data_IF_191744496476
#
_entry.id   IF_191744496476
#
_cell.length_a   1.000
_cell.length_b   1.000
_cell.length_c   1.000
_cell.angle_alpha   90.00
_cell.angle_beta   90.00
_cell.angle_gamma   90.00
#
_symmetry.space_group_name_H-M   'P 1'
#
loop_
_entity.id
_entity.type
_entity.pdbx_description
1 polymer ?
#
# COMPACT_ATOMS: atom_id res chain seq x y z
N UNK A 1 -14.67 8.48 -21.68
CA UNK A 1 -14.56 9.47 -21.32
C UNK A 1 -12.46 9.52 -20.35
N UNK A 2 -12.29 10.44 -21.49
CA UNK A 2 -11.06 11.33 -20.77
C UNK A 2 -10.60 11.95 -19.84
N UNK A 3 -10.62 11.46 -18.66
CA UNK A 3 -10.08 12.12 -17.32
C UNK A 3 -8.68 13.07 -17.08
N UNK A 4 -9.12 14.37 -17.27
CA UNK A 4 -8.08 15.81 -17.41
C UNK A 4 -6.84 15.50 -16.17
N UNK A 5 -5.55 15.19 -16.35
CA UNK A 5 -4.65 15.66 -15.04
C UNK A 5 -4.45 16.92 -14.56
N UNK A 6 -4.79 17.49 -13.34
CA UNK A 6 -3.86 18.98 -12.51
C UNK A 6 -3.50 18.12 -11.32
N UNK A 7 -2.49 19.21 -11.60
CA UNK A 7 -0.93 19.14 -10.92
C UNK A 7 -0.88 20.66 -9.72
N UNK A 8 -0.60 20.41 -8.55
CA UNK A 8 -1.00 21.25 -7.37
C UNK A 8 0.37 21.67 -6.87
N UNK A 9 1.96 20.65 -7.20
CA UNK A 9 3.07 21.31 -6.38
C UNK A 9 4.09 20.76 -7.46
N UNK A 10 5.25 21.02 -7.77
CA UNK A 10 6.09 20.69 -8.41
C UNK A 10 7.69 20.24 -7.98
N UNK A 11 7.86 20.67 -6.53
CA UNK A 11 9.02 20.80 -6.05
C UNK A 11 9.37 19.32 -5.47
N UNK A 12 10.24 19.12 -6.02
CA UNK A 12 11.71 17.99 -5.53
C UNK A 12 10.61 16.26 -5.45
N UNK A 13 11.84 15.62 -6.34
CA UNK A 13 11.70 13.84 -6.16
C UNK A 13 11.52 13.58 -4.82
N UNK A 14 10.64 13.34 -4.36
CA UNK A 14 10.86 12.81 -3.04
C UNK A 14 11.09 11.13 -3.11
N UNK A 15 11.88 10.95 -3.84
CA UNK A 15 12.50 9.26 -3.63
C UNK A 15 13.19 9.12 -2.57
N UNK A 16 13.19 7.71 -2.57
CA UNK A 16 13.75 6.75 -1.66
C UNK A 16 14.45 5.72 -2.96
N UNK A 17 15.73 5.94 -2.73
CA UNK A 17 16.73 5.33 -3.56
C UNK A 17 16.40 3.66 -3.57
N UNK A 18 16.32 3.03 -2.28
CA UNK A 18 16.10 2.07 -2.24
C UNK A 18 14.91 0.87 -2.84
N UNK A 19 13.69 2.53 -3.40
CA UNK A 19 12.82 1.71 -3.92
C UNK A 19 12.93 1.45 -5.63
N UNK A 20 12.62 0.63 -6.08
CA UNK A 20 13.27 -0.02 -7.31
C UNK A 20 12.26 0.57 -8.63
N UNK A 21 11.22 0.37 -8.69
CA UNK A 21 10.46 0.58 -9.53
C UNK A 21 9.88 1.72 -9.45
N UNK A 22 10.14 2.79 -10.68
CA UNK A 22 9.77 3.89 -10.69
C UNK A 22 8.48 4.69 -10.81
N UNK A 23 7.65 3.79 -10.21
CA UNK A 23 5.75 3.97 -9.77
C UNK A 23 6.12 5.23 -8.79
N UNK A 24 5.60 6.65 -9.02
CA UNK A 24 5.45 7.50 -7.70
C UNK A 24 3.78 7.92 -7.69
N UNK A 25 3.52 8.11 -6.60
CA UNK A 25 2.17 7.78 -5.86
C UNK A 25 1.59 9.49 -5.30
N UNK A 26 0.61 9.99 -5.60
CA UNK A 26 -0.09 11.61 -5.10
C UNK A 26 -1.47 10.77 -4.96
N UNK A 27 -1.54 11.16 -3.96
CA UNK A 27 -2.94 10.93 -3.09
C UNK A 27 -4.28 12.06 -4.51
N UNK A 28 -5.19 11.83 -4.78
CA UNK A 28 -6.13 12.44 -5.53
C UNK A 28 -7.36 12.72 -5.27
N UNK A 29 -8.05 13.85 -6.02
CA UNK A 29 -9.31 14.32 -5.62
C UNK A 29 -10.04 14.51 -7.11
N UNK A 30 -10.97 13.59 -7.55
CA UNK A 30 -11.99 13.85 -8.93
C UNK A 30 -12.87 14.95 -8.52
N UNK A 31 -13.07 15.69 -9.88
CA UNK A 31 -14.28 16.70 -9.78
C UNK A 31 -14.65 17.26 -11.38
N UNK A 32 -15.66 16.66 -11.73
CA UNK A 32 -16.00 17.47 -13.02
C UNK A 32 -15.41 16.83 -14.33
N UNK A 33 -14.40 15.60 -14.07
CA UNK A 33 -13.76 15.20 -15.11
C UNK A 33 -12.41 15.35 -14.83
N UNK A 34 -12.02 16.09 -14.04
CA UNK A 34 -10.48 16.37 -13.53
C UNK A 34 -10.28 15.75 -12.24
N UNK A 35 -9.22 14.77 -12.53
CA UNK A 35 -8.46 14.43 -11.59
C UNK A 35 -7.35 15.19 -10.81
N UNK A 36 -7.58 15.72 -9.92
CA UNK A 36 -5.99 16.67 -9.59
C UNK A 36 -5.15 16.13 -7.88
N UNK A 37 -3.86 16.35 -8.52
CA UNK A 37 -2.70 15.54 -7.56
C UNK A 37 -2.81 16.40 -6.22
N UNK A 38 -2.78 16.29 -4.77
CA UNK A 38 -3.28 16.97 -4.15
C UNK A 38 -2.23 17.07 -3.24
N UNK A 39 -1.34 16.42 -4.22
CA UNK A 39 0.78 16.40 -3.08
C UNK A 39 1.88 16.12 -4.45
N UNK A 40 2.89 16.35 -4.01
CA UNK A 40 4.12 16.29 -5.05
C UNK A 40 4.09 14.86 -4.98
N UNK A 41 4.45 14.03 -5.98
CA UNK A 41 4.66 12.65 -6.17
C UNK A 41 5.75 12.28 -5.84
N UNK A 42 5.50 11.12 -4.77
CA UNK A 42 6.55 10.33 -3.90
C UNK A 42 6.33 9.18 -4.67
N UNK A 43 7.55 8.73 -4.52
CA UNK A 43 8.17 7.57 -4.89
C UNK A 43 8.00 6.32 -3.28
N UNK A 44 8.12 7.26 -2.22
CA UNK A 44 8.19 6.66 -0.96
C UNK A 44 6.38 6.24 -0.61
N UNK A 45 6.03 4.92 -0.13
CA UNK A 45 4.72 4.28 -0.28
C UNK A 45 4.34 5.07 1.49
N UNK A 46 5.69 5.31 1.94
CA UNK A 46 5.04 5.88 3.54
C UNK A 46 4.62 7.09 3.69
N UNK A 47 5.28 8.07 2.60
CA UNK A 47 4.44 9.35 2.46
C UNK A 47 2.97 9.21 2.57
N UNK A 48 2.08 8.40 1.90
CA UNK A 48 0.81 8.09 1.69
C UNK A 48 0.25 7.31 2.93
N UNK A 49 1.00 7.07 4.19
CA UNK A 49 0.52 7.25 5.68
C UNK A 49 0.04 8.74 6.17
N UNK A 50 1.07 9.28 5.81
CA UNK A 50 0.69 10.75 6.51
C UNK A 50 -0.41 11.86 5.89
N UNK A 51 -0.02 11.41 4.66
CA UNK A 51 -1.66 12.09 3.86
C UNK A 51 -2.59 11.31 4.09
N UNK A 52 -2.48 10.40 4.33
CA UNK A 52 -4.25 9.25 5.05
C UNK A 52 -4.24 10.20 6.45
N UNK A 53 -3.69 9.95 7.01
CA UNK A 53 -3.45 10.27 8.73
C UNK A 53 -3.93 11.56 8.29
N UNK A 54 -3.36 12.45 8.06
CA UNK A 54 -3.89 13.80 7.84
C UNK A 54 -5.35 13.81 7.42
N UNK A 55 -5.80 13.38 6.33
CA UNK A 55 -6.90 13.71 5.72
C UNK A 55 -8.45 13.06 6.85
N UNK A 56 -7.54 12.01 7.45
CA UNK A 56 -8.66 11.25 8.35
C UNK A 56 -8.29 12.23 9.25
N UNK A 57 -8.02 12.97 10.21
CA UNK A 57 -7.93 13.65 11.47
C UNK A 57 -8.04 15.42 10.99
N UNK A 58 -8.19 15.40 9.55
CA UNK A 58 -8.07 16.87 9.55
C UNK A 58 -7.03 17.79 9.62
N UNK A 59 -5.60 17.32 10.52
CA UNK A 59 -4.55 17.97 10.45
C UNK A 59 -3.44 18.33 9.92
N UNK A 60 -2.77 19.35 9.68
CA UNK A 60 -1.68 19.57 9.00
C UNK A 60 -0.03 19.01 9.52
N UNK A 61 0.33 17.99 9.21
CA UNK A 61 1.23 17.81 10.07
C UNK A 61 2.63 18.49 9.47
N UNK A 62 3.67 18.96 10.33
CA UNK A 62 4.75 19.28 9.81
C UNK A 62 5.78 18.91 8.51
N UNK A 63 6.60 19.58 8.17
CA UNK A 63 6.87 19.34 6.94
C UNK A 63 8.09 17.67 7.59
N UNK A 64 8.20 16.50 6.32
CA UNK A 64 8.71 15.83 6.63
C UNK A 64 9.71 14.83 5.66
N UNK A 65 10.85 15.45 5.93
CA UNK A 65 11.48 15.15 4.74
C UNK A 65 11.03 15.68 2.91
N UNK A 66 10.39 16.91 3.22
CA UNK A 66 10.12 17.93 1.70
C UNK A 66 8.57 17.64 1.95
N UNK A 67 8.16 16.02 1.74
CA UNK A 67 6.68 15.75 2.11
C UNK A 67 5.85 16.66 3.19
N UNK A 68 4.48 17.28 2.54
CA UNK A 68 3.45 18.36 3.31
C UNK A 68 2.15 18.13 2.70
N UNK A 69 1.43 17.80 3.64
CA UNK A 69 -0.23 17.87 2.69
C UNK A 69 -1.39 18.78 3.80
N UNK A 70 -1.16 19.44 3.40
CA UNK A 70 -2.30 20.73 4.15
C UNK A 70 -4.52 20.09 3.90
N UNK A 71 -4.25 18.93 4.38
CA UNK A 71 -5.87 18.33 4.29
C UNK A 71 -6.67 19.29 4.35
N UNK A 72 -6.86 20.19 5.07
CA UNK A 72 -8.10 21.77 4.93
C UNK A 72 -8.22 22.16 3.39
N UNK A 73 -6.99 22.57 3.31
CA UNK A 73 -6.61 23.19 1.84
C UNK A 73 -7.13 22.44 0.36
N UNK A 74 -6.98 20.99 0.74
CA UNK A 74 -6.15 19.65 -0.05
C UNK A 74 -7.02 19.08 0.49
N UNK A 75 -8.28 18.61 0.27
CA UNK A 75 -9.32 17.27 0.68
C UNK A 75 -8.99 16.28 -0.09
N UNK A 76 -8.97 15.18 -0.18
CA UNK A 76 -9.09 13.60 -0.43
C UNK A 76 -10.49 13.33 -0.04
N UNK A 77 -11.25 12.45 -0.80
CA UNK A 77 -12.34 11.72 -0.45
C UNK A 77 -11.95 10.31 -0.13
N UNK A 78 -11.89 10.25 1.21
CA UNK A 78 -11.90 8.86 1.60
C UNK A 78 -12.92 7.71 1.62
N UNK A 79 -13.78 7.65 0.62
CA UNK A 79 -14.79 7.12 0.18
C UNK A 79 -14.54 6.03 -0.31
N UNK A 80 -13.50 5.81 -1.18
CA UNK A 80 -12.49 5.17 -1.98
C UNK A 80 -11.63 4.91 -1.76
N UNK A 81 -10.28 4.43 -1.96
CA UNK A 81 -8.91 4.29 -2.15
C UNK A 81 -8.33 4.82 -3.70
N UNK A 82 -8.47 6.43 -3.94
CA UNK A 82 -7.66 7.49 -5.17
C UNK A 82 -6.64 7.66 -5.20
N UNK A 83 -5.93 7.15 -5.79
CA UNK A 83 -4.36 7.69 -6.12
C UNK A 83 -4.27 8.19 -7.56
N UNK A 84 -3.30 9.07 -7.49
CA UNK A 84 -2.56 8.99 -9.39
C UNK A 84 -1.27 8.43 -9.03
N UNK A 85 -1.00 7.78 -10.28
CA UNK A 85 0.12 7.29 -10.01
C UNK A 85 0.89 8.09 -11.42
N UNK A 86 2.28 8.13 -11.36
CA UNK A 86 3.45 8.62 -12.53
C UNK A 86 4.23 7.42 -12.70
N UNK A 87 4.09 7.46 -13.73
CA UNK A 87 5.27 5.88 -13.81
C UNK A 87 5.64 5.80 -15.78
N UNK A 88 6.96 5.13 -15.82
CA UNK A 88 7.23 4.79 -17.31
C UNK A 88 5.95 4.04 -18.19
N UNK A 89 5.93 4.15 -19.31
CA UNK A 89 5.23 3.68 -20.43
C UNK A 89 5.32 1.70 -19.75
N UNK A 90 6.42 1.39 -19.89
CA UNK A 90 6.92 -0.03 -19.28
C UNK A 90 6.30 -0.81 -18.14
N UNK A 91 6.51 0.21 -17.10
CA UNK A 91 5.86 -0.48 -15.86
C UNK A 91 3.99 0.44 -15.98
N UNK A 92 3.49 0.98 -17.10
CA UNK A 92 2.54 0.87 -17.22
C UNK A 92 1.70 -0.08 -17.60
N UNK A 93 2.63 -1.04 -18.81
CA UNK A 93 2.37 -2.14 -19.63
C UNK A 93 2.16 -3.40 -18.37
N UNK A 94 2.96 -3.55 -17.54
CA UNK A 94 3.51 -4.36 -16.56
C UNK A 94 2.36 -4.46 -15.70
N UNK A 95 1.95 -3.31 -15.22
CA UNK A 95 0.86 -2.70 -14.21
C UNK A 95 -0.47 -3.72 -14.72
N UNK A 96 -0.46 -2.87 -15.97
CA UNK A 96 -2.01 -3.51 -16.66
C UNK A 96 -2.12 -5.23 -16.58
N UNK A 97 -1.41 -5.64 -16.85
CA UNK A 97 -0.55 -7.16 -17.28
C UNK A 97 -0.81 -7.68 -16.28
N UNK A 98 -0.80 -7.57 -15.43
CA UNK A 98 -0.36 -8.19 -13.91
C UNK A 98 -1.90 -7.67 -12.61
N UNK A 99 -2.58 -6.70 -13.07
CA UNK A 99 -3.88 -6.30 -12.09
C UNK A 99 -4.71 -7.03 -11.94
N UNK A 100 -5.09 -8.49 -12.36
CA UNK A 100 -5.75 -9.69 -12.19
C UNK A 100 -5.42 -10.19 -10.66
N UNK A 101 -3.79 -10.14 -10.54
CA UNK A 101 -2.98 -10.76 -9.40
C UNK A 101 -4.06 -10.32 -8.09
N UNK A 102 -4.23 -8.16 -8.40
CA UNK A 102 -4.98 -7.95 -6.70
C UNK A 102 -6.00 -8.13 -7.11
N UNK A 103 -6.56 -8.50 -8.37
CA UNK A 103 -7.89 -8.42 -8.33
C UNK A 103 -8.57 -9.64 -7.71
N UNK A 104 -8.02 -10.46 -7.84
CA UNK A 104 -8.14 -11.69 -7.55
C UNK A 104 -8.23 -11.78 -5.68
N UNK A 105 -6.61 -11.53 -5.11
CA UNK A 105 -6.83 -10.84 -3.78
C UNK A 105 -7.77 -10.01 -2.90
N UNK A 106 -8.60 -9.14 -4.05
CA UNK A 106 -9.61 -8.61 -3.72
C UNK A 106 -11.07 -9.41 -3.34
N UNK A 107 -11.15 -9.84 -4.53
CA UNK A 107 -12.54 -10.82 -4.40
C UNK A 107 -12.57 -11.65 -2.98
N UNK A 108 -11.29 -12.29 -2.97
CA UNK A 108 -11.07 -13.57 -1.84
C UNK A 108 -11.16 -12.82 -0.23
N UNK A 109 -10.92 -11.16 -0.47
CA UNK A 109 -11.25 -10.82 0.96
C UNK A 109 -12.76 -9.74 0.40
N UNK A 110 -13.56 -9.85 -0.49
CA UNK A 110 -14.52 -9.04 -0.61
C UNK A 110 -14.67 -7.93 -1.05
N UNK A 111 -13.34 -7.79 -1.43
CA UNK A 111 -13.00 -5.66 -1.64
C UNK A 111 -13.55 -5.80 -3.41
N UNK A 112 -14.00 -4.49 -3.42
CA UNK A 112 -14.16 -3.82 -4.71
C UNK A 112 -13.07 -3.56 -5.56
N UNK A 113 -13.06 -4.76 -6.71
CA UNK A 113 -11.66 -5.12 -7.75
C UNK A 113 -11.05 -3.05 -8.20
N UNK A 114 -9.61 -3.05 -7.86
CA UNK A 114 -8.64 -2.01 -8.37
C UNK A 114 -9.31 -2.01 -10.07
N UNK A 115 -9.19 -0.54 -10.21
CA UNK A 115 -9.91 0.03 -11.55
C UNK A 115 -8.64 0.86 -12.28
N UNK A 116 -7.98 0.78 -12.86
CA UNK A 116 -6.93 1.77 -13.96
C UNK A 116 -7.61 2.81 -14.81
N UNK A 117 -7.75 3.94 -14.89
CA UNK A 117 -8.11 4.70 -15.68
C UNK A 117 -7.10 5.89 -16.45
N UNK A 118 -6.52 5.53 -17.50
CA UNK A 118 -5.32 6.56 -18.30
C UNK A 118 -5.87 8.29 -17.96
N UNK A 119 -5.06 9.20 -17.68
CA UNK A 119 -5.56 10.42 -18.00
C UNK A 119 -4.44 11.18 -18.77
N UNK A 120 -5.69 12.04 -19.83
CA UNK A 120 -4.85 13.13 -20.40
C UNK A 120 -3.66 13.75 -19.73
N UNK A 121 -2.99 13.81 -20.16
CA UNK A 121 -0.90 14.81 -19.97
C UNK A 121 -1.12 15.39 -20.60
N UNK A 122 -1.42 15.90 -21.44
CA UNK A 122 -1.61 16.88 -22.55
C UNK A 122 -0.76 18.18 -21.76
N UNK A 123 -1.15 18.43 -19.92
CA UNK A 123 -0.96 19.64 -19.47
C UNK A 123 0.05 19.38 -18.19
N UNK A 124 0.73 18.33 -18.13
CA UNK A 124 1.91 17.44 -17.27
C UNK A 124 3.19 17.98 -17.65
N UNK A 125 3.91 18.20 -16.60
CA UNK A 125 5.06 18.91 -17.26
C UNK A 125 6.29 18.05 -18.10
N UNK A 126 6.03 16.65 -17.23
CA UNK A 126 6.78 15.46 -17.61
C UNK A 126 6.24 14.74 -18.59
N UNK A 127 5.30 14.84 -19.34
CA UNK A 127 4.26 14.00 -20.13
C UNK A 127 5.13 13.65 -21.25
N UNK A 128 6.71 13.95 -21.62
CA UNK A 128 7.04 13.12 -22.44
C UNK A 128 7.87 11.79 -21.79
N UNK A 129 8.04 11.98 -20.67
CA UNK A 129 8.70 10.44 -19.46
C UNK A 129 7.78 9.77 -19.38
N UNK A 130 6.68 10.25 -18.65
CA UNK A 130 5.62 9.68 -17.96
C UNK A 130 4.15 9.30 -18.33
N UNK A 131 3.52 7.87 -17.90
CA UNK A 131 2.09 8.57 -18.09
C UNK A 131 1.27 8.47 -16.81
N UNK A 132 0.12 8.71 -16.66
CA UNK A 132 -0.69 9.09 -15.92
C UNK A 132 -1.55 7.97 -15.62
N UNK A 133 -2.20 7.58 -14.12
CA UNK A 133 -3.31 6.74 -14.10
C UNK A 133 -4.12 6.74 -12.82
N UNK A 134 -5.23 7.16 -13.42
CA UNK A 134 -6.26 7.16 -11.77
C UNK A 134 -6.57 5.88 -11.50
N UNK A 135 -5.82 6.16 -10.22
CA UNK A 135 -6.51 4.87 -9.23
C UNK A 135 -7.63 4.35 -8.93
N UNK A 136 -8.56 3.52 -8.47
CA UNK A 136 -9.58 3.82 -8.15
C UNK A 136 -9.97 1.89 -7.09
N UNK A 137 -9.65 2.35 -5.96
CA UNK A 137 -9.79 1.00 -5.31
C UNK A 137 -10.73 0.51 -4.16
N UNK A 138 -10.71 -0.27 -3.21
CA UNK A 138 -11.87 -0.48 -2.55
C UNK A 138 -11.64 0.79 -1.33
N UNK A 139 -12.83 1.32 -0.69
CA UNK A 139 -12.82 1.93 0.81
C UNK A 139 -11.51 1.41 1.93
N UNK A 140 -11.51 0.53 1.64
CA UNK A 140 -10.81 -0.79 2.79
C UNK A 140 -8.79 -0.38 2.80
N UNK A 141 -8.80 -0.10 1.38
CA UNK A 141 -7.45 0.51 1.41
C UNK A 141 -6.97 1.31 1.89
N UNK A 142 -7.90 2.57 2.07
CA UNK A 142 -7.22 3.75 2.91
C UNK A 142 -8.14 3.74 3.78
N UNK A 143 -8.55 2.61 4.71
CA UNK A 143 -9.39 2.62 6.05
C UNK A 143 -8.34 2.32 6.94
N UNK A 144 -6.75 2.08 6.90
CA UNK A 144 -5.85 2.54 7.97
C UNK A 144 -4.47 2.63 7.09
N UNK A 145 -3.50 3.15 7.82
CA UNK A 145 -2.25 3.22 7.40
C UNK A 145 -1.70 1.81 6.97
N UNK A 146 -1.70 0.74 7.54
CA UNK A 146 -0.90 -0.83 6.92
C UNK A 146 -1.71 -0.67 6.00
N UNK A 147 -3.05 -1.26 6.06
CA UNK A 147 -3.56 -1.00 4.52
C UNK A 147 -3.44 -0.18 3.35
N UNK A 148 -3.29 0.82 3.38
CA UNK A 148 -2.70 2.04 2.63
C UNK A 148 -0.90 1.87 2.43
N UNK A 149 -0.33 1.35 3.07
CA UNK A 149 1.49 0.92 2.48
C UNK A 149 1.04 -0.38 1.80
N UNK A 150 0.17 -1.30 2.46
CA UNK A 150 -0.14 -2.83 1.63
C UNK A 150 -0.40 -2.42 -0.04
N UNK A 151 -1.40 -1.70 -0.58
CA UNK A 151 -2.13 -1.29 -0.95
C UNK A 151 -1.03 -0.76 -2.24
N UNK A 152 -0.07 0.31 -1.82
CA UNK A 152 0.52 1.17 -2.54
C UNK A 152 1.86 0.36 -2.94
N UNK A 153 2.32 -0.92 -1.61
CA UNK A 153 3.29 -1.95 -2.17
C UNK A 153 2.72 -2.59 -3.23
N UNK A 154 1.84 -3.22 -2.81
CA UNK A 154 1.06 -4.19 -3.95
C UNK A 154 1.13 -3.65 -5.04
N UNK A 155 0.54 -2.58 -5.37
CA UNK A 155 0.82 -1.97 -7.34
C UNK A 155 2.01 -1.48 -7.06
N UNK A 156 3.06 -1.25 -6.76
CA UNK A 156 4.29 -0.91 -6.58
C UNK A 156 4.73 -2.99 -7.17
N UNK A 157 4.67 -3.80 -7.03
CA UNK A 157 4.85 -5.53 -7.37
C UNK A 157 4.35 -5.68 -8.93
N UNK A 158 3.03 -5.42 -8.83
CA UNK A 158 2.55 -4.85 -10.15
C UNK A 158 3.44 -4.35 -11.19
N UNK A 159 3.93 -3.72 -10.79
CA UNK A 159 4.75 -2.66 -12.21
C UNK A 159 6.15 -3.03 -12.28
N UNK A 160 6.72 -4.09 -11.90
CA UNK A 160 7.94 -4.66 -11.85
C UNK A 160 8.52 -5.63 -12.89
N UNK A 161 7.74 -6.28 -13.63
CA UNK A 161 7.89 -6.82 -14.68
C UNK A 161 7.20 -7.70 -15.26
N UNK A 162 6.55 -7.85 -16.78
CA UNK A 162 5.43 -9.10 -17.14
C UNK A 162 5.40 -10.07 -16.54
N UNK A 163 4.55 -10.13 -15.69
CA UNK A 163 4.42 -12.03 -15.64
C UNK A 163 2.92 -12.78 -16.12
N UNK A 164 2.61 -11.83 -17.39
CA UNK A 164 1.61 -12.56 -18.27
C UNK A 164 2.29 -13.93 -18.91
N UNK A 165 3.70 -13.38 -19.19
CA UNK A 165 4.15 -14.89 -19.88
C UNK A 165 5.01 -15.55 -18.92
N UNK A 166 5.07 -15.92 -17.57
CA UNK A 166 5.26 -16.30 -16.67
C UNK A 166 4.19 -17.61 -16.34
N UNK A 167 2.75 -17.13 -16.26
CA UNK A 167 1.79 -18.91 -16.52
C UNK A 167 1.81 -19.25 -16.88
N UNK A 168 2.51 -19.66 -18.34
CA UNK A 168 2.98 -20.70 -18.89
C UNK A 168 4.21 -21.25 -19.02
N UNK A 169 5.14 -20.90 -17.88
CA UNK A 169 6.28 -21.41 -17.80
C UNK A 169 6.65 -21.87 -15.93
N UNK A 170 5.92 -20.88 -15.40
CA UNK A 170 6.78 -20.62 -13.45
C UNK A 170 5.69 -20.79 -12.62
N UNK A 171 4.26 -20.81 -12.66
CA UNK A 171 3.02 -21.07 -11.52
C UNK A 171 2.89 -19.33 -10.80
N UNK A 172 3.20 -18.47 -11.10
CA UNK A 172 2.92 -17.48 -10.41
C UNK A 172 1.33 -17.10 -10.56
N UNK A 173 0.58 -17.24 -9.47
CA UNK A 173 -1.30 -17.56 -9.85
C UNK A 173 -2.19 -16.22 -8.29
N UNK A 174 -1.17 -15.79 -7.51
CA UNK A 174 -1.47 -15.56 -6.63
C UNK A 174 -0.46 -14.23 -6.26
N UNK A 175 -0.66 -13.34 -5.15
CA UNK A 175 -0.13 -12.28 -4.31
C UNK A 175 0.90 -12.97 -3.81
N UNK A 176 0.88 -14.16 -2.80
CA UNK A 176 1.65 -14.51 -2.30
C UNK A 176 3.22 -15.27 -3.33
N UNK A 177 2.51 -15.62 -4.12
CA UNK A 177 3.31 -16.79 -5.28
C UNK A 177 4.19 -15.66 -5.64
N UNK A 178 3.85 -14.40 -6.26
CA UNK A 178 4.52 -13.23 -6.45
C UNK A 178 6.16 -12.75 -5.72
N UNK A 179 5.12 -12.83 -4.25
CA UNK A 179 5.93 -12.38 -3.19
C UNK A 179 7.37 -13.38 -2.85
N UNK A 180 7.16 -14.48 -3.26
CA UNK A 180 8.33 -15.60 -2.78
C UNK A 180 8.41 -15.47 -3.89
N UNK A 181 8.25 -15.12 -5.20
CA UNK A 181 9.19 -14.96 -6.98
C UNK A 181 9.90 -13.80 -6.29
N UNK A 182 8.98 -12.73 -5.73
CA UNK A 182 10.00 -11.12 -5.43
C UNK A 182 11.12 -11.32 -4.72
N UNK A 183 10.78 -11.90 -3.82
CA UNK A 183 11.71 -12.21 -2.49
C UNK A 183 13.51 -12.74 -3.60
N UNK A 184 13.19 -14.04 -3.89
CA UNK A 184 14.35 -15.21 -4.55
C UNK A 184 14.42 -14.05 -5.40
N UNK A 185 14.55 -13.60 -6.84
CA UNK A 185 15.06 -13.28 -7.80
C UNK A 185 15.33 -11.51 -8.16
N UNK A 186 14.70 -10.67 -6.85
CA UNK A 186 15.17 -9.21 -6.70
C UNK A 186 15.93 -8.64 -5.57
N UNK A 187 16.44 -7.65 -5.47
CA UNK A 187 17.06 -6.92 -4.34
C UNK A 187 16.68 -5.63 -3.87
N UNK A 188 17.15 -5.02 -3.22
CA UNK A 188 16.17 -3.91 -2.58
C UNK A 188 15.14 -3.81 -2.12
N UNK A 189 14.98 -2.77 -1.55
CA UNK A 189 13.51 -2.77 -0.21
C UNK A 189 12.03 -3.50 -0.64
N UNK A 190 12.08 -3.59 -2.20
CA UNK A 190 10.85 -3.96 -2.74
C UNK A 190 11.03 -5.69 -2.23
N UNK A 191 11.96 -6.35 -2.43
CA UNK A 191 12.90 -7.90 -2.08
C UNK A 191 12.64 -8.12 -0.82
N UNK A 192 12.93 -7.23 -0.09
CA UNK A 192 13.29 -7.34 1.60
C UNK A 192 11.56 -7.09 2.30
N UNK A 193 10.71 -6.17 1.74
CA UNK A 193 9.35 -6.41 1.70
C UNK A 193 8.80 -8.26 2.22
N UNK A 194 8.94 -8.59 0.06
CA UNK A 194 8.43 -10.04 0.25
C UNK A 194 9.10 -10.77 0.84
N UNK A 195 10.55 -10.68 1.34
CA UNK A 195 11.09 -11.62 2.03
C UNK A 195 10.23 -11.50 3.31
N UNK A 196 10.39 -10.69 3.94
CA UNK A 196 9.80 -10.17 5.48
C UNK A 196 8.61 -11.35 5.49
N UNK A 197 7.89 -11.10 4.51
CA UNK A 197 6.47 -11.94 4.12
C UNK A 197 6.97 -13.48 4.39
N UNK A 198 7.61 -14.07 3.62
CA UNK A 198 8.22 -15.40 2.73
C UNK A 198 8.79 -15.98 4.08
N UNK A 199 9.24 -15.27 4.76
CA UNK A 199 10.34 -15.66 5.87
C UNK A 199 9.74 -16.49 6.96
N UNK A 200 8.43 -15.25 7.31
CA UNK A 200 7.68 -15.47 8.32
C UNK A 200 6.27 -16.75 7.87
N UNK A 201 6.44 -17.17 6.81
CA UNK A 201 5.19 -18.10 6.30
C UNK A 201 3.69 -16.71 6.12
N UNK A 202 3.73 -15.62 5.94
CA UNK A 202 2.97 -15.24 6.53
C UNK A 202 2.21 -14.68 5.23
N UNK A 203 1.04 -15.22 5.03
CA UNK A 203 0.34 -14.69 3.14
C UNK A 203 -0.24 -13.25 3.72
N UNK A 204 -0.82 -12.33 2.90
CA UNK A 204 -1.18 -10.91 2.26
C UNK A 204 -2.17 -11.51 3.07
N UNK A 205 -3.51 -12.59 2.57
CA UNK A 205 -4.48 -12.74 3.36
C UNK A 205 -4.79 -12.86 4.96
N UNK A 206 -3.69 -13.05 5.26
CA UNK A 206 -3.47 -13.79 6.66
C UNK A 206 -3.41 -12.18 7.67
N UNK A 207 -2.44 -11.12 7.26
CA UNK A 207 -2.04 -10.24 7.74
C UNK A 207 -3.38 -9.28 7.69
N UNK A 208 -3.94 -9.35 6.75
CA UNK A 208 -5.50 -8.52 5.98
C UNK A 208 -6.33 -8.89 7.83
N UNK A 209 -6.52 -10.26 7.59
CA UNK A 209 -7.93 -11.00 8.82
C UNK A 209 -7.36 -10.87 9.89
N UNK A 210 -5.84 -10.49 10.27
CA UNK A 210 -5.50 -10.57 11.42
C UNK A 210 -5.27 -8.83 12.31
N UNK A 211 -5.02 -8.06 10.90
CA UNK A 211 -5.01 -6.81 11.64
C UNK A 211 -5.91 -5.84 12.83
N UNK A 212 -7.07 -6.15 12.41
CA UNK A 212 -7.46 -5.91 13.87
C UNK A 212 -7.72 -6.46 15.37
N UNK A 213 -7.11 -7.51 15.09
CA UNK A 213 -6.19 -8.54 16.33
C UNK A 213 -5.28 -7.68 17.08
N UNK A 214 -4.34 -7.30 16.08
CA UNK A 214 -3.29 -6.72 16.37
C UNK A 214 -3.16 -5.02 16.82
N UNK A 215 -3.89 -4.47 16.12
CA UNK A 215 -4.04 -3.35 15.86
C UNK A 215 -4.56 -2.67 17.68
N UNK A 216 -5.18 -3.91 17.94
CA UNK A 216 -6.31 -2.80 19.21
C UNK A 216 -5.24 -3.26 20.49
N UNK A 217 -4.20 -4.10 20.33
CA UNK A 217 -3.45 -4.03 21.81
C UNK A 217 -1.77 -3.71 21.75
N UNK A 218 -1.38 -2.64 19.99
CA UNK A 218 -0.37 -2.39 19.98
C UNK A 218 -0.07 -1.01 20.15
N UNK A 219 -1.21 -0.06 20.63
CA UNK A 219 -0.66 1.59 20.05
C UNK A 219 0.13 1.62 19.02
N UNK A 220 -0.40 1.55 17.94
CA UNK A 220 -0.07 1.66 16.81
C UNK A 220 -1.03 2.33 16.11
N UNK A 221 -0.28 3.33 14.96
CA UNK A 221 -0.77 3.94 14.46
C UNK A 221 -1.89 3.33 13.37
N UNK A 222 -3.56 2.88 13.96
CA UNK A 222 -4.25 1.86 13.50
C UNK A 222 -5.83 2.54 13.90
N UNK A 223 -6.91 2.33 13.65
CA UNK A 223 -8.03 2.73 14.01
C UNK A 223 -8.80 3.14 15.25
N UNK A 224 -7.99 2.60 16.29
CA UNK A 224 -8.01 3.14 17.55
C UNK A 224 -6.82 3.47 18.31
N UNK A 225 -6.10 3.99 17.58
CA UNK A 225 -5.62 5.26 17.76
C UNK A 225 -5.60 6.44 18.48
N UNK A 226 -5.05 6.99 19.79
CA UNK A 226 -5.23 8.40 20.73
C UNK A 226 -6.35 9.03 19.88
N UNK A 227 -6.30 10.34 20.34
CA UNK A 227 -6.62 11.93 20.29
C UNK A 227 -5.40 12.27 19.68
N UNK A 228 -5.71 13.34 18.44
CA UNK A 228 -5.07 13.76 17.35
C UNK A 228 -3.46 14.39 18.25
N UNK A 229 -3.45 14.49 19.19
CA UNK A 229 -2.15 15.19 20.18
C UNK A 229 -1.53 14.12 20.24
N UNK A 230 -1.68 12.83 19.95
CA UNK A 230 -0.01 11.69 20.39
C UNK A 230 0.53 11.41 19.21
N UNK A 231 0.01 11.71 18.31
CA UNK A 231 0.79 11.03 16.83
C UNK A 231 1.90 12.36 16.22
N UNK A 232 3.14 12.06 16.88
CA UNK A 232 3.99 13.10 15.80
C UNK A 232 4.18 12.42 14.33
N UNK A 233 4.27 13.07 13.26
CA UNK A 233 4.48 12.92 11.91
C UNK A 233 5.98 11.48 11.50
N UNK A 234 6.76 11.43 12.72
CA UNK A 234 7.76 10.79 12.55
C UNK A 234 7.27 9.52 12.83
N UNK A 235 6.49 9.35 14.13
CA UNK A 235 5.75 7.99 14.37
C UNK A 235 4.71 7.46 13.44
N UNK A 236 4.13 8.40 12.62
CA UNK A 236 3.68 8.01 11.32
C UNK A 236 4.45 7.25 10.38
N UNK A 237 5.27 8.21 9.89
CA UNK A 237 6.37 7.25 8.44
C UNK A 237 6.64 5.86 9.42
N UNK A 238 7.33 6.50 10.47
CA UNK A 238 7.76 4.86 11.13
C UNK A 238 7.40 4.09 11.18
N UNK A 239 6.16 3.83 11.64
CA UNK A 239 5.04 2.95 12.31
C UNK A 239 4.05 2.72 11.72
N UNK A 240 3.24 3.51 10.93
CA UNK A 240 2.92 3.32 9.96
C UNK A 240 2.60 2.55 8.65
N UNK A 241 4.18 2.03 8.19
CA UNK A 241 3.97 1.08 7.53
C UNK A 241 3.82 -0.26 7.47
N UNK A 242 3.75 -1.07 7.03
CA UNK A 242 3.40 -2.80 6.64
C UNK A 242 4.89 -3.70 7.22
N UNK A 243 5.62 -2.71 7.14
CA UNK A 243 6.95 -3.57 7.62
C UNK A 243 7.05 -3.58 9.23
N UNK A 244 6.56 -2.20 9.64
CA UNK A 244 6.29 -2.33 11.12
C UNK A 244 5.06 -3.16 11.88
N UNK A 245 4.29 -3.55 11.46
CA UNK A 245 3.16 -4.72 11.48
C UNK A 245 3.83 -5.50 11.47
N UNK A 246 4.08 -6.04 10.32
CA UNK A 246 5.26 -7.72 10.29
C UNK A 246 5.88 -7.90 11.54
N UNK A 247 6.73 -7.04 11.44
CA UNK A 247 7.83 -7.33 12.83
C UNK A 247 6.98 -7.41 14.36
N UNK A 248 5.65 -6.69 14.04
CA UNK A 248 5.39 -7.33 15.37
C UNK A 248 4.46 -8.23 15.46
N UNK A 249 4.05 -8.77 14.42
CA UNK A 249 3.34 -10.23 14.04
C UNK A 249 3.89 -11.46 14.88
N UNK A 250 5.62 -10.74 14.17
CA UNK A 250 6.51 -12.05 14.77
C UNK A 250 6.89 -11.78 16.34
N UNK A 251 6.76 -10.77 16.80
CA UNK A 251 6.98 -10.66 18.53
C UNK A 251 5.97 -10.95 19.33
N UNK A 252 5.07 -10.99 18.55
CA UNK A 252 3.44 -11.50 19.42
C UNK A 252 3.85 -13.58 19.33
N UNK A 253 4.20 -14.01 17.70
CA UNK A 253 4.57 -14.81 17.85
C UNK A 253 5.61 -15.73 18.36
N UNK A 254 6.32 -15.08 19.24
CA UNK A 254 7.75 -15.46 20.08
C UNK A 254 7.46 -15.30 21.53
N UNK A 255 6.00 -14.56 21.46
CA UNK A 255 5.94 -13.90 23.06
C UNK A 255 5.17 -15.42 23.92
N UNK A 256 4.91 -16.42 23.40
CA UNK A 256 4.05 -17.32 23.43
C UNK A 256 3.73 -17.71 25.23
N UNK A 257 5.00 -17.63 25.89
CA UNK A 257 4.72 -17.76 27.00
C UNK A 257 4.10 -16.73 28.34
N UNK A 258 3.52 -15.49 27.80
CA UNK A 258 3.00 -15.06 28.64
C UNK A 258 1.27 -15.06 29.01
N UNK A 259 0.60 -15.63 27.49
CA UNK A 259 -0.76 -15.15 27.08
C UNK A 259 -1.64 -16.99 27.24
N UNK A 260 -1.25 -17.52 27.44
CA UNK A 260 -1.93 -19.21 27.94
C UNK A 260 -2.97 -18.57 29.10
N UNK A 261 -3.47 -17.37 29.53
CA UNK A 261 -4.08 -17.67 30.54
C UNK A 261 -5.62 -16.32 30.46
N UNK A 262 -5.84 -16.00 29.05
CA UNK A 262 -6.27 -15.09 28.76
C UNK A 262 -7.73 -15.55 27.35
N UNK A 263 -7.21 -16.13 26.52
CA UNK A 263 -8.12 -16.52 25.53
C UNK A 263 -8.00 -18.13 24.42
N UNK A 264 -8.94 -18.95 24.96
CA UNK A 264 -8.89 -19.88 24.23
C UNK A 264 -9.26 -20.31 23.32
N UNK A 265 -9.49 -19.39 22.06
CA UNK A 265 -9.36 -19.42 20.92
C UNK A 265 -7.93 -19.55 20.15
N UNK A 266 -7.30 -19.95 20.95
CA UNK A 266 -5.69 -20.49 20.11
C UNK A 266 -5.14 -21.68 19.61
N UNK A 267 -6.13 -22.91 20.48
CA UNK A 267 -5.30 -24.17 20.31
C UNK A 267 -6.67 -24.31 18.65
N UNK A 268 -7.39 -23.60 18.10
CA UNK A 268 -8.09 -23.85 16.61
C UNK A 268 -7.26 -22.97 15.55
N UNK A 269 -6.35 -22.18 16.03
CA UNK A 269 -5.15 -21.67 14.97
C UNK A 269 -3.97 -22.77 14.68
N UNK A 270 -3.58 -23.47 15.86
CA UNK A 270 -2.51 -24.36 15.77
C UNK A 270 -2.92 -25.57 15.17
N UNK A 271 -4.14 -25.83 15.34
CA UNK A 271 -4.94 -27.04 14.64
C UNK A 271 -5.65 -26.95 13.08
N UNK A 272 -5.38 -25.68 13.08
CA UNK A 272 -5.65 -25.59 11.63
C UNK A 272 -4.05 -25.75 10.53
N UNK A 273 -3.68 -25.11 11.28
CA UNK A 273 -1.68 -25.52 10.34
C UNK A 273 -1.71 -26.98 10.62
N UNK A 274 -1.81 -27.45 11.77
CA UNK A 274 -1.09 -28.91 11.71
C UNK A 274 -2.05 -29.74 10.73
N UNK A 275 -3.68 -29.92 10.46
CA UNK A 275 -3.80 -30.49 9.51
C UNK A 275 -3.64 -30.74 8.52
N UNK A 276 -2.88 -29.84 7.86
CA UNK A 276 -2.49 -29.35 6.51
C UNK A 276 -1.35 -29.69 6.04
N UNK A 277 -0.20 -30.21 6.77
CA UNK A 277 0.75 -30.43 7.22
C UNK A 277 0.96 -32.17 7.54
N UNK A 278 0.19 -32.83 6.84
CA UNK A 278 0.15 -34.34 7.23
C UNK A 278 -0.37 -34.97 5.83
#
# INVERSE_FOLDING_TARGET
>A
MVLKLKEINQDYNLNEESQQVPIFFAMCRRSKGTVTALHTYAKCRDYFNEGFMGQFLKHTFPSIYGFSLNPVKYKASLRNATLVLRLESQVKEYLYSNLYLLNDLEDMCGFRRTKLYELDKSEAADKHYYDYLYVVGDKRWVSATMYTSLYTYLLRLLGKSDFSNFHKRDGIKDIDTLLLYTAANYSGSDAMYALTFTSNKISVKDLMDKYDIITKNTNMVGNSAKSEDKYDIYHIHNNGGIQSFIQLLEGYKNDKSSLSKEYPLYDNVINYYQSRTQ
#
